data_IF_785895776623
#
_entry.id   IF_785895776623
#
_cell.length_a   1.000
_cell.length_b   1.000
_cell.length_c   1.000
_cell.angle_alpha   90.00
_cell.angle_beta   90.00
_cell.angle_gamma   90.00
#
_symmetry.space_group_name_H-M   'P 1'
#
loop_
_entity.id
_entity.type
_entity.pdbx_description
1 polymer ?
#
# COMPACT_ATOMS: atom_id res chain seq x y z
N UNK A 1 12.47 -20.22 3.06
CA UNK A 1 11.85 -20.30 3.98
C UNK A 1 10.92 -18.92 4.03
N UNK A 2 11.42 -17.54 4.10
CA UNK A 2 10.68 -16.32 4.08
C UNK A 2 9.74 -16.44 3.15
N UNK A 3 10.08 -17.09 2.10
CA UNK A 3 8.57 -17.19 0.82
C UNK A 3 7.51 -17.94 1.24
N UNK A 4 7.56 -18.93 2.18
CA UNK A 4 6.17 -19.58 3.20
C UNK A 4 5.55 -18.72 3.92
N UNK A 5 6.29 -17.43 4.53
CA UNK A 5 5.79 -16.49 5.36
C UNK A 5 4.83 -15.58 4.81
N UNK A 6 5.95 -15.46 3.60
CA UNK A 6 5.52 -14.09 2.55
C UNK A 6 4.20 -15.11 1.77
N UNK A 7 4.18 -16.14 1.43
CA UNK A 7 3.34 -16.53 0.81
C UNK A 7 1.86 -15.75 1.29
N UNK A 8 1.15 -15.31 0.51
CA UNK A 8 -0.45 -14.75 0.75
C UNK A 8 -1.04 -16.35 0.23
N UNK A 9 -1.01 -16.96 0.06
CA UNK A 9 -1.70 -18.66 -0.49
C UNK A 9 -1.92 -19.14 0.80
N UNK A 10 -3.58 -19.35 1.11
CA UNK A 10 -3.91 -19.94 2.74
C UNK A 10 -3.95 -21.36 2.50
N UNK A 11 -3.82 -21.50 1.02
CA UNK A 11 -3.71 -23.33 0.80
C UNK A 11 -2.65 -24.45 0.95
N UNK A 12 -1.15 -23.30 1.07
CA UNK A 12 -0.46 -23.72 1.01
C UNK A 12 0.52 -22.90 2.08
N UNK A 13 0.28 -21.95 3.04
CA UNK A 13 0.54 -21.00 4.21
C UNK A 13 -0.52 -21.12 5.11
N UNK A 14 0.67 -21.77 6.71
CA UNK A 14 -0.39 -21.58 7.75
C UNK A 14 -0.47 -20.45 8.54
N UNK A 15 0.38 -19.25 7.84
CA UNK A 15 0.74 -18.03 8.24
C UNK A 15 -0.03 -16.88 7.33
N UNK A 16 -0.89 -16.95 8.23
CA UNK A 16 -2.28 -15.98 8.11
C UNK A 16 -2.48 -14.34 8.23
N UNK A 17 -2.38 -13.04 7.61
CA UNK A 17 -2.36 -11.91 7.64
C UNK A 17 -3.48 -11.83 8.75
N UNK A 18 -3.56 -11.58 9.48
CA UNK A 18 -4.71 -11.87 11.09
C UNK A 18 -4.08 -10.73 11.80
N UNK A 19 -5.04 -9.47 12.52
CA UNK A 19 -4.41 -8.80 13.72
C UNK A 19 -4.40 -9.57 14.83
N UNK A 20 -3.66 -8.78 15.90
CA UNK A 20 -4.01 -9.72 17.36
C UNK A 20 -4.60 -9.37 17.97
N UNK A 21 -5.44 -9.44 18.78
CA UNK A 21 -5.97 -9.19 19.65
C UNK A 21 -6.44 -8.40 20.07
N UNK A 22 -7.68 -7.24 19.92
CA UNK A 22 -7.63 -6.29 19.79
C UNK A 22 -8.83 -5.55 20.66
N UNK A 23 -9.23 -5.14 21.96
CA UNK A 23 -10.03 -5.20 22.88
C UNK A 23 -10.90 -4.10 21.78
N UNK A 24 -9.91 -2.60 21.59
CA UNK A 24 -10.64 -1.65 20.62
C UNK A 24 -11.38 -2.33 19.38
N UNK A 25 -10.79 -2.91 18.18
CA UNK A 25 -10.99 -3.70 17.09
C UNK A 25 -12.35 -4.60 17.50
N UNK A 26 -12.56 -4.93 18.63
CA UNK A 26 -13.78 -5.79 18.92
C UNK A 26 -15.06 -5.12 19.27
N UNK A 27 -14.66 -4.36 20.38
CA UNK A 27 -15.69 -3.35 20.66
C UNK A 27 -16.05 -2.67 18.90
N UNK A 28 -15.32 -2.07 18.28
CA UNK A 28 -15.92 -1.49 17.53
C UNK A 28 -16.49 -2.79 16.20
N UNK A 29 -16.70 -4.29 16.46
CA UNK A 29 -16.60 -4.87 15.65
C UNK A 29 -15.64 -5.38 14.62
N UNK A 30 -14.93 -4.53 13.98
CA UNK A 30 -13.44 -5.02 13.12
C UNK A 30 -13.17 -6.33 13.38
N UNK A 31 -13.26 -6.86 14.80
CA UNK A 31 -12.56 -8.34 14.84
C UNK A 31 -13.25 -9.14 14.10
N UNK A 32 -14.52 -9.51 13.95
CA UNK A 32 -15.08 -10.33 13.24
C UNK A 32 -16.20 -9.97 11.68
N UNK A 33 -16.38 -8.27 11.84
CA UNK A 33 -17.05 -8.05 10.63
C UNK A 33 -16.21 -7.52 9.08
N UNK A 34 -15.14 -7.27 9.39
CA UNK A 34 -14.29 -6.77 8.01
C UNK A 34 -13.01 -7.83 7.39
N UNK A 35 -12.30 -7.35 6.73
CA UNK A 35 -10.91 -8.37 5.56
C UNK A 35 -9.83 -8.07 7.09
N UNK A 36 -9.85 -6.86 7.32
CA UNK A 36 -7.58 -6.40 7.66
C UNK A 36 -7.85 -7.01 8.74
N UNK A 37 -9.47 -6.80 9.60
CA UNK A 37 -8.75 -6.91 11.14
C UNK A 37 -9.54 -8.26 11.51
N UNK A 38 -10.39 -8.86 10.69
CA UNK A 38 -11.35 -10.16 10.65
C UNK A 38 -10.06 -11.23 11.51
N UNK A 39 -10.62 -11.85 12.64
CA UNK A 39 -10.13 -12.99 13.21
C UNK A 39 -10.21 -14.36 12.94
N UNK A 40 -11.88 -14.04 12.87
CA UNK A 40 -12.79 -15.24 12.41
C UNK A 40 -12.61 -15.66 11.09
N UNK A 41 -11.96 -16.94 10.99
CA UNK A 41 -11.39 -17.95 9.53
C UNK A 41 -12.36 -17.78 8.62
N UNK A 42 -13.16 -18.23 9.21
CA UNK A 42 -14.50 -18.49 8.23
C UNK A 42 -14.98 -17.40 7.71
N UNK A 43 -15.39 -16.83 8.63
CA UNK A 43 -16.18 -14.94 8.03
C UNK A 43 -14.98 -14.53 7.17
N UNK A 44 -13.68 -14.30 7.42
CA UNK A 44 -13.00 -13.51 6.89
C UNK A 44 -12.95 -14.73 5.29
N UNK A 45 -12.67 -15.92 5.34
CA UNK A 45 -12.91 -16.56 4.08
C UNK A 45 -14.03 -16.46 3.27
N UNK A 46 -15.61 -16.42 4.03
CA UNK A 46 -16.18 -15.89 3.22
C UNK A 46 -16.22 -14.38 2.90
N UNK A 47 -16.13 -13.52 3.34
CA UNK A 47 -15.86 -11.97 3.33
C UNK A 47 -15.26 -11.67 2.19
N UNK A 48 -13.74 -12.77 2.00
CA UNK A 48 -12.91 -12.03 1.02
C UNK A 48 -13.44 -12.61 -0.27
N UNK A 49 -13.84 -14.01 -0.58
CA UNK A 49 -14.33 -14.60 -1.32
C UNK A 49 -15.14 -13.17 -2.39
N UNK A 50 -16.80 -12.36 -1.50
CA UNK A 50 -17.44 -11.93 -2.17
C UNK A 50 -16.48 -10.63 -2.01
N UNK A 51 -15.83 -9.77 -1.51
CA UNK A 51 -14.93 -8.50 -1.84
C UNK A 51 -14.74 -8.58 -2.81
N UNK A 52 -13.40 -10.06 -3.01
CA UNK A 52 -12.65 -9.98 -4.12
C UNK A 52 -13.75 -10.46 -5.62
N UNK A 53 -14.66 -10.91 -5.22
CA UNK A 53 -15.63 -11.10 -6.66
C UNK A 53 -16.30 -9.97 -6.89
N UNK A 54 -16.57 -8.63 -5.95
CA UNK A 54 -16.76 -7.06 -6.17
C UNK A 54 -16.08 -6.33 -6.78
N UNK A 55 -15.09 -6.27 -6.21
CA UNK A 55 -13.79 -5.17 -6.81
C UNK A 55 -12.98 -5.66 -7.39
N UNK A 56 -12.69 -6.91 -7.63
CA UNK A 56 -11.55 -7.67 -8.88
C UNK A 56 -12.21 -7.68 -10.64
N UNK A 57 -13.83 -6.92 -10.78
CA UNK A 57 -14.32 -7.62 -11.97
C UNK A 57 -13.75 -6.50 -12.67
N UNK A 58 -13.68 -7.21 -13.79
CA UNK A 58 -13.48 -6.06 -15.40
C UNK A 58 -14.24 -5.21 -15.44
N UNK A 59 -15.41 -5.07 -15.04
CA UNK A 59 -16.34 -3.91 -15.07
C UNK A 59 -16.09 -3.21 -14.30
N UNK A 60 -15.83 -3.19 -12.87
CA UNK A 60 -15.65 -2.51 -11.83
C UNK A 60 -13.84 -2.21 -12.00
N UNK A 61 -12.92 -2.48 -12.66
CA UNK A 61 -11.94 -1.98 -12.83
C UNK A 61 -12.37 -0.84 -13.96
N UNK A 62 -12.59 -1.30 -15.06
CA UNK A 62 -12.77 0.05 -15.83
C UNK A 62 -13.71 1.10 -15.24
N UNK A 63 -14.92 0.79 -14.71
CA UNK A 63 -15.44 2.17 -14.26
C UNK A 63 -14.42 2.96 -13.23
N UNK A 64 -13.81 2.00 -12.51
CA UNK A 64 -12.90 3.25 -11.16
C UNK A 64 -11.96 3.57 -12.03
N UNK A 65 -11.04 3.10 -13.27
CA UNK A 65 -10.54 4.37 -14.18
C UNK A 65 -11.15 5.02 -14.81
N UNK A 66 -12.26 5.45 -15.72
CA UNK A 66 -13.35 6.30 -15.35
C UNK A 66 -13.79 7.01 -14.53
N UNK A 67 -13.82 7.00 -13.47
CA UNK A 67 -13.81 7.93 -12.48
C UNK A 67 -12.57 8.46 -11.90
N UNK A 68 -11.88 7.70 -11.83
CA UNK A 68 -9.99 8.39 -12.14
C UNK A 68 -9.48 9.34 -12.65
N UNK A 69 -10.07 9.34 -14.08
CA UNK A 69 -9.70 10.22 -14.89
C UNK A 69 -10.50 11.37 -14.99
N UNK A 70 -11.75 11.13 -14.57
CA UNK A 70 -12.76 12.42 -14.20
C UNK A 70 -12.55 13.16 -13.21
N UNK A 71 -11.91 12.53 -11.86
CA UNK A 71 -11.72 13.45 -10.85
C UNK A 71 -10.27 14.10 -10.87
N UNK A 72 -9.36 13.50 -12.21
CA UNK A 72 -8.25 13.84 -12.29
C UNK A 72 -8.28 14.91 -13.32
N UNK A 73 -8.87 15.22 -14.02
CA UNK A 73 -9.27 16.48 -15.33
C UNK A 73 -9.92 17.30 -13.73
N UNK A 74 -10.74 17.39 -13.42
CA UNK A 74 -11.54 18.21 -12.16
C UNK A 74 -10.58 18.87 -11.19
N UNK A 75 -9.62 18.06 -11.10
CA UNK A 75 -8.45 18.85 -9.78
C UNK A 75 -7.60 19.35 -10.94
N UNK A 76 -7.14 19.22 -12.50
CA UNK A 76 -6.14 20.02 -13.24
C UNK A 76 -7.09 21.28 -13.36
N UNK A 77 -8.18 21.09 -13.33
CA UNK A 77 -9.13 22.43 -13.60
C UNK A 77 -8.61 23.47 -12.27
N UNK A 78 -8.52 22.94 -11.11
CA UNK A 78 -8.85 23.81 -10.00
C UNK A 78 -7.64 23.99 -10.09
N UNK A 79 -6.17 23.35 -11.00
CA UNK A 79 -4.83 23.72 -10.04
C UNK A 79 -4.71 24.89 -11.64
N UNK A 80 -5.19 24.81 -12.66
CA UNK A 80 -4.98 25.68 -13.45
C UNK A 80 -5.98 27.27 -13.43
N UNK A 81 -7.09 27.42 -12.34
CA UNK A 81 -7.73 28.55 -11.36
C UNK A 81 -6.75 28.96 -10.23
N UNK A 82 -6.08 28.29 -9.67
CA UNK A 82 -5.37 28.73 -8.50
C UNK A 82 -3.64 28.79 -9.24
N UNK A 83 -3.22 28.51 -10.20
CA UNK A 83 -1.67 28.38 -10.08
C UNK A 83 -1.48 28.90 -11.53
N UNK A 84 -2.63 28.91 -12.17
CA UNK A 84 -1.93 29.11 -14.27
C UNK A 84 -1.40 28.01 -14.82
N UNK A 85 -1.17 28.21 -16.40
CA UNK A 85 -0.17 26.76 -16.89
C UNK A 85 0.95 26.77 -16.30
N UNK A 86 1.80 27.78 -16.10
CA UNK A 86 3.21 27.52 -15.08
C UNK A 86 3.17 27.43 -13.47
N UNK A 87 2.79 26.25 -12.81
CA UNK A 87 2.42 26.00 -11.61
C UNK A 87 3.77 26.40 -10.71
N UNK A 88 3.50 27.49 -10.12
CA UNK A 88 4.87 27.92 -9.64
C UNK A 88 4.84 26.89 -8.11
N UNK A 89 4.15 26.67 -7.69
CA UNK A 89 4.23 25.79 -5.87
C UNK A 89 2.48 24.73 -5.79
N UNK A 90 2.85 23.56 -5.34
CA UNK A 90 1.63 22.91 -5.00
C UNK A 90 1.65 21.94 -4.03
N UNK A 91 0.93 21.84 -3.18
CA UNK A 91 0.94 20.75 -1.87
C UNK A 91 0.38 19.45 -2.84
N UNK A 92 1.74 18.80 -3.36
CA UNK A 92 1.08 17.56 -4.09
C UNK A 92 0.10 16.30 -3.03
N UNK A 93 0.68 16.40 -1.73
CA UNK A 93 -0.11 15.10 -1.16
C UNK A 93 -1.31 15.67 -0.44
N UNK A 94 -1.45 16.72 -0.14
CA UNK A 94 -2.44 17.74 -0.12
C UNK A 94 -4.00 17.31 -1.01
N UNK A 95 -3.60 17.26 -2.43
CA UNK A 95 -4.68 17.42 -3.61
C UNK A 95 -4.42 16.19 -4.15
N UNK A 96 -3.32 14.99 -3.90
CA UNK A 96 -3.89 13.78 -4.24
C UNK A 96 -4.82 13.14 -3.02
N UNK A 97 -4.20 13.61 -1.62
CA UNK A 97 -5.48 12.50 -0.55
C UNK A 97 -6.88 13.18 -0.78
N UNK A 98 -7.38 14.52 -1.47
CA UNK A 98 -8.30 14.79 -1.72
C UNK A 98 -9.10 13.90 -2.79
N UNK A 99 -8.19 13.76 -3.86
CA UNK A 99 -8.52 12.78 -5.10
C UNK A 99 -8.91 11.48 -4.59
N UNK A 100 -7.78 11.21 -3.88
CA UNK A 100 -8.18 9.51 -3.53
C UNK A 100 -9.88 9.40 -2.90
N UNK A 101 -9.73 10.61 -2.16
CA UNK A 101 -10.74 10.49 -1.05
C UNK A 101 -12.11 10.36 -2.05
N UNK A 102 -12.03 11.57 -2.89
CA UNK A 102 -13.39 11.11 -3.49
C UNK A 102 -13.11 9.90 -4.78
N UNK A 103 -12.58 9.56 -5.42
CA UNK A 103 -12.44 8.05 -5.79
C UNK A 103 -12.73 6.93 -4.97
N UNK A 104 -12.16 6.90 -3.96
CA UNK A 104 -12.89 5.93 -2.77
C UNK A 104 -14.33 5.84 -2.42
N UNK A 105 -14.49 7.21 -1.98
CA UNK A 105 -15.69 7.42 -2.19
C UNK A 105 -16.89 6.82 -3.01
N UNK A 106 -16.81 7.73 -4.28
CA UNK A 106 -17.08 7.25 -5.25
C UNK A 106 -17.27 5.61 -5.88
N UNK A 107 -16.03 4.75 -5.74
CA UNK A 107 -15.87 3.17 -5.83
C UNK A 107 -17.02 2.83 -5.06
N UNK A 108 -16.59 2.71 -3.78
CA UNK A 108 -17.16 2.08 -3.04
C UNK A 108 -18.46 2.53 -2.08
N UNK A 109 -19.03 3.39 -2.54
CA UNK A 109 -20.16 4.00 -2.11
C UNK A 109 -21.46 4.69 -3.33
N UNK A 110 -20.63 4.50 -4.38
CA UNK A 110 -21.08 5.17 -5.67
C UNK A 110 -21.50 6.80 -4.61
N UNK A 111 -20.85 7.35 -4.06
CA UNK A 111 -20.53 8.76 -3.14
C UNK A 111 -19.97 9.82 -3.78
N UNK A 112 -20.53 11.32 -4.16
CA UNK A 112 -19.11 12.33 -4.53
C UNK A 112 -19.27 12.88 -3.00
N UNK A 113 -17.90 13.37 -2.57
CA UNK A 113 -17.95 13.68 -1.27
C UNK A 113 -17.17 15.12 -1.50
N UNK A 114 -17.31 15.66 -2.58
CA UNK A 114 -16.08 16.72 -3.24
C UNK A 114 -15.19 17.08 -2.31
N UNK A 115 -14.29 16.41 -2.15
CA UNK A 115 -13.16 16.34 -1.48
C UNK A 115 -12.50 17.39 -2.08
N UNK A 116 -12.33 17.04 -3.19
CA UNK A 116 -11.55 18.01 -4.10
C UNK A 116 -11.67 19.72 -4.02
N UNK A 117 -13.52 19.79 -4.65
CA UNK A 117 -13.82 21.06 -4.40
C UNK A 117 -14.17 21.94 -3.04
N UNK A 118 -14.09 20.98 -1.83
CA UNK A 118 -13.98 21.56 -0.87
C UNK A 118 -12.58 22.45 -0.45
N UNK A 119 -11.47 21.51 -0.99
CA UNK A 119 -10.06 21.96 -1.16
C UNK A 119 -10.07 22.98 -1.84
N UNK A 120 -10.37 22.99 -2.84
CA UNK A 120 -10.30 24.19 -3.92
C UNK A 120 -11.09 25.39 -3.33
N UNK A 121 -12.03 25.66 -3.27
CA UNK A 121 -12.89 26.20 -1.98
C UNK A 121 -11.96 27.08 -0.91
N UNK A 122 -11.29 26.23 -0.08
CA UNK A 122 -10.20 26.73 1.03
C UNK A 122 -9.52 27.09 0.57
N UNK A 123 -9.08 27.24 -0.77
CA UNK A 123 -7.74 27.65 -1.13
C UNK A 123 -8.18 28.64 -2.46
N UNK A 124 -9.14 28.96 -2.75
CA UNK A 124 -9.71 30.22 -3.72
C UNK A 124 -9.91 31.10 -3.20
N UNK A 125 -9.35 32.51 -3.06
CA UNK A 125 -10.25 33.54 -2.20
C UNK A 125 -11.63 34.39 -3.18
N UNK A 126 -11.45 34.36 -4.19
CA UNK A 126 -12.33 34.88 -5.22
C UNK A 126 -13.66 34.00 -6.30
N UNK A 127 -12.99 32.43 -6.34
CA UNK A 127 -14.18 31.55 -6.94
C UNK A 127 -14.39 30.50 -6.49
N UNK A 128 -15.76 30.40 -6.01
CA UNK A 128 -16.06 29.12 -5.50
C UNK A 128 -16.89 28.43 -6.13
N UNK A 129 -16.72 26.61 -6.18
CA UNK A 129 -17.68 26.02 -6.37
C UNK A 129 -19.03 25.51 -5.84
N UNK A 130 -19.71 25.30 -6.33
CA UNK A 130 -20.94 24.58 -5.65
C UNK A 130 -20.84 23.29 -5.10
N UNK A 131 -21.31 22.68 -3.83
CA UNK A 131 -20.84 21.95 -3.47
C UNK A 131 -22.38 21.11 -2.97
N UNK A 132 -22.72 20.06 -3.42
CA UNK A 132 -23.71 19.57 -2.62
C UNK A 132 -23.77 19.19 -1.32
N UNK A 133 -24.23 19.59 -0.43
CA UNK A 133 -23.96 19.22 1.36
C UNK A 133 -24.96 18.02 1.60
N UNK A 134 -25.80 17.67 0.76
CA UNK A 134 -26.65 16.25 0.95
C UNK A 134 -26.49 15.01 0.41
N UNK A 135 -25.29 14.54 0.49
CA UNK A 135 -25.67 13.01 0.64
C UNK A 135 -24.69 12.42 1.57
N UNK A 136 -24.81 11.84 2.98
CA UNK A 136 -24.19 10.64 3.38
C UNK A 136 -25.13 9.88 3.34
N UNK A 137 -24.63 8.49 2.50
CA UNK A 137 -25.51 7.58 2.61
C UNK A 137 -27.15 7.37 2.29
N UNK A 138 -27.32 7.55 1.16
CA UNK A 138 -28.30 6.89 0.41
C UNK A 138 -27.98 5.13 -0.09
N UNK A 139 -28.80 4.27 0.05
CA UNK A 139 -28.69 2.71 -0.24
C UNK A 139 -29.05 2.30 -1.85
N UNK A 140 -27.92 2.05 -1.97
CA UNK A 140 -27.71 1.82 -3.80
C UNK A 140 -27.89 0.33 -3.72
N UNK A 141 -29.43 -0.50 -3.91
CA UNK A 141 -29.95 -1.76 -3.63
C UNK A 141 -29.35 -2.17 -5.33
N UNK A 142 -28.82 -3.08 -5.46
CA UNK A 142 -29.41 -4.49 -6.28
C UNK A 142 -27.92 -5.41 -7.02
N UNK A 143 -27.64 -6.42 -6.60
CA UNK A 143 -27.61 -7.46 -6.94
C UNK A 143 -27.86 -8.35 -6.54
N UNK A 144 -28.59 -9.69 -6.78
CA UNK A 144 -28.86 -10.73 -6.30
C UNK A 144 -27.88 -11.51 -6.57
N UNK A 145 -26.85 -11.80 -5.55
CA UNK A 145 -25.84 -12.98 -4.62
C UNK A 145 -26.84 -13.47 -3.57
N UNK A 146 -26.39 -14.99 -3.90
CA UNK A 146 -26.75 -15.81 -2.81
C UNK A 146 -26.36 -15.27 -1.60
N UNK A 147 -27.10 -15.38 -0.68
CA UNK A 147 -27.11 -15.27 0.78
C UNK A 147 -26.62 -13.29 1.24
N UNK A 148 -26.79 -12.56 1.28
CA UNK A 148 -26.55 -11.28 1.05
C UNK A 148 -25.90 -10.75 2.50
N UNK A 149 -24.74 -10.46 2.19
CA UNK A 149 -23.67 -9.28 3.49
C UNK A 149 -24.84 -9.15 4.19
N UNK A 150 -24.05 -9.28 5.70
CA UNK A 150 -25.01 -8.58 6.78
C UNK A 150 -24.80 -7.14 6.64
N UNK A 151 -25.61 -6.16 7.03
CA UNK A 151 -25.65 -4.47 6.82
C UNK A 151 -24.16 -4.09 7.26
N UNK A 152 -23.72 -4.31 8.85
CA UNK A 152 -22.88 -4.68 9.51
C UNK A 152 -21.25 -5.09 8.85
N UNK A 153 -21.34 -6.31 8.14
CA UNK A 153 -20.23 -6.50 7.27
C UNK A 153 -20.11 -5.53 6.03
N UNK A 154 -20.67 -5.43 5.12
CA UNK A 154 -21.06 -4.10 4.42
C UNK A 154 -20.41 -3.14 4.99
N UNK A 155 -20.81 -2.21 5.94
CA UNK A 155 -20.03 -1.28 6.88
C UNK A 155 -18.81 -1.44 7.02
N UNK A 156 -18.70 -2.67 8.07
CA UNK A 156 -16.84 -3.12 8.15
C UNK A 156 -16.15 -2.64 7.11
N UNK A 157 -16.38 -3.59 6.03
CA UNK A 157 -15.95 -3.70 4.56
C UNK A 157 -15.23 -1.94 4.37
N UNK A 158 -15.99 -1.18 4.30
CA UNK A 158 -16.40 -0.11 3.62
C UNK A 158 -15.77 1.17 4.52
N UNK A 159 -15.82 0.83 6.13
CA UNK A 159 -15.00 1.96 6.77
C UNK A 159 -13.13 1.62 7.01
N UNK A 160 -12.80 0.07 6.70
CA UNK A 160 -11.85 -0.74 6.41
C UNK A 160 -11.25 0.33 4.85
N UNK A 161 -11.96 0.08 3.59
CA UNK A 161 -11.23 0.60 2.73
C UNK A 161 -10.84 1.69 2.84
N UNK A 162 -12.06 2.51 3.37
CA UNK A 162 -11.63 4.10 3.77
C UNK A 162 -10.37 4.52 4.23
N UNK A 163 -10.11 3.61 5.40
CA UNK A 163 -9.45 4.39 6.29
C UNK A 163 -8.43 3.89 6.42
N UNK A 164 -8.30 2.42 5.26
CA UNK A 164 -6.45 2.06 4.81
C UNK A 164 -6.21 2.34 3.60
N UNK A 165 -6.96 2.76 2.78
CA UNK A 165 -6.97 3.18 1.45
C UNK A 165 -6.72 4.42 0.70
N UNK A 166 -6.57 5.82 1.62
CA UNK A 166 -6.67 7.02 0.90
C UNK A 166 -4.98 7.39 1.30
N UNK A 167 -4.51 7.22 2.30
CA UNK A 167 -3.36 7.55 2.85
C UNK A 167 -2.23 6.32 2.23
N UNK A 168 -2.87 5.58 2.32
CA UNK A 168 -1.79 4.31 1.84
C UNK A 168 -1.17 4.84 -0.31
N UNK A 169 -2.39 4.67 -0.86
CA UNK A 169 -2.31 5.20 -2.27
C UNK A 169 -1.63 6.89 -2.41
N UNK A 170 -2.54 7.53 -1.75
CA UNK A 170 -1.86 9.03 -1.29
C UNK A 170 -0.21 9.17 -1.40
N UNK A 171 0.29 8.71 -0.40
CA UNK A 171 1.83 8.26 -0.15
C UNK A 171 2.68 7.74 -0.98
N UNK A 172 2.18 6.55 -1.87
CA UNK A 172 2.61 5.97 -2.83
C UNK A 172 2.69 6.71 -4.03
N UNK A 173 1.81 7.44 -4.86
CA UNK A 173 1.79 8.22 -5.51
C UNK A 173 2.73 9.98 -5.21
N UNK A 174 3.12 10.17 -4.15
CA UNK A 174 3.87 10.86 -3.27
C UNK A 174 5.43 10.63 -3.85
N UNK A 175 6.03 9.39 -3.26
CA UNK A 175 6.85 8.74 -3.66
C UNK A 175 7.24 8.34 -5.16
N UNK A 176 6.34 8.04 -6.00
CA UNK A 176 6.57 8.19 -7.24
C UNK A 176 7.05 9.07 -7.63
N UNK A 177 6.22 10.81 -7.76
CA UNK A 177 6.56 11.56 -8.01
C UNK A 177 7.70 12.57 -7.51
N UNK A 178 8.13 12.14 -6.30
CA UNK A 178 9.69 12.06 -5.81
C UNK A 178 11.07 11.90 -6.22
N UNK A 179 10.39 10.44 -6.47
CA UNK A 179 11.71 9.66 -6.94
C UNK A 179 11.96 9.72 -8.48
N UNK A 180 11.02 9.97 -9.67
CA UNK A 180 11.08 10.72 -10.61
C UNK A 180 11.37 12.07 -10.74
N UNK A 181 11.37 12.83 -9.64
CA UNK A 181 12.14 14.02 -9.59
C UNK A 181 13.48 14.18 -9.24
N UNK A 182 13.82 13.04 -8.54
CA UNK A 182 15.06 13.05 -8.33
C UNK A 182 15.87 12.35 -9.23
N UNK A 183 15.60 11.34 -10.37
CA UNK A 183 16.01 10.24 -11.25
C UNK A 183 15.81 10.78 -12.50
N UNK A 184 16.38 11.93 -13.32
CA UNK A 184 15.42 12.56 -14.31
C UNK A 184 15.77 11.31 -15.49
N UNK A 185 16.73 10.49 -15.45
CA UNK A 185 17.13 9.83 -16.84
C UNK A 185 15.61 8.28 -16.25
N UNK A 186 15.10 7.88 -15.44
CA UNK A 186 14.34 6.95 -15.23
C UNK A 186 13.23 8.13 -15.40
N UNK A 187 13.13 9.22 -15.75
CA UNK A 187 11.88 9.99 -15.75
C UNK A 187 11.51 10.14 -17.29
N UNK A 188 12.62 10.52 -17.76
CA UNK A 188 13.37 10.19 -19.14
C UNK A 188 12.32 8.98 -19.99
N UNK A 189 12.74 7.61 -19.49
CA UNK A 189 12.40 6.24 -19.82
C UNK A 189 11.12 5.92 -19.85
N UNK A 190 10.23 6.56 -18.78
CA UNK A 190 9.09 6.75 -18.22
C UNK A 190 8.32 7.24 -19.23
N UNK A 191 8.31 8.76 -19.91
CA UNK A 191 8.06 9.46 -20.80
C UNK A 191 8.00 8.82 -21.65
N UNK A 192 9.17 8.18 -22.43
CA UNK A 192 9.30 7.40 -23.67
C UNK A 192 8.55 6.28 -23.55
N UNK A 193 8.55 5.56 -22.57
CA UNK A 193 7.26 4.58 -22.67
C UNK A 193 5.64 4.90 -22.89
N UNK A 194 5.58 5.68 -21.83
CA UNK A 194 4.06 6.64 -22.01
C UNK A 194 3.82 7.05 -23.73
N UNK A 195 4.98 7.46 -24.01
CA UNK A 195 4.50 8.90 -25.47
C UNK A 195 4.86 7.74 -26.38
N UNK A 196 5.38 6.18 -26.48
CA UNK A 196 5.39 5.56 -27.42
C UNK A 196 3.88 4.83 -27.70
N UNK A 197 3.06 5.26 -26.37
CA UNK A 197 1.43 3.94 -26.14
C UNK A 197 0.77 5.11 -25.97
N UNK A 198 0.67 6.45 -26.00
CA UNK A 198 -0.32 7.21 -25.51
C UNK A 198 0.14 8.54 -25.85
N UNK A 199 -1.26 9.24 -26.44
CA UNK A 199 -1.44 10.78 -27.03
C UNK A 199 -1.44 11.31 -25.80
N UNK A 200 -1.49 12.43 -25.94
CA UNK A 200 -1.65 13.42 -24.81
C UNK A 200 -3.22 13.61 -23.81
N UNK A 201 -4.03 13.82 -25.10
CA UNK A 201 -5.44 13.45 -24.63
C UNK A 201 -6.29 12.48 -24.88
N UNK A 202 -5.99 11.38 -25.02
CA UNK A 202 -6.25 9.86 -25.40
C UNK A 202 -6.94 9.32 -24.07
N UNK A 203 -8.23 9.20 -23.64
CA UNK A 203 -8.76 8.02 -22.98
C UNK A 203 -7.98 6.69 -22.57
N UNK A 204 -7.71 6.54 -21.42
CA UNK A 204 -7.20 5.38 -20.76
C UNK A 204 -7.70 3.80 -21.02
N UNK A 205 -7.46 2.84 -21.46
CA UNK A 205 -8.14 1.65 -21.13
C UNK A 205 -7.09 1.23 -20.52
N UNK A 206 -7.73 0.03 -19.56
CA UNK A 206 -7.15 -1.02 -18.74
C UNK A 206 -6.18 -2.09 -19.48
N UNK A 207 -6.51 -1.86 -20.79
CA UNK A 207 -5.68 -3.21 -22.12
C UNK A 207 -4.57 -2.47 -22.21
N UNK A 208 -4.34 -0.81 -22.53
CA UNK A 208 -3.19 -0.13 -22.65
C UNK A 208 -2.32 -0.21 -21.64
N UNK A 209 -2.91 0.36 -20.30
CA UNK A 209 -1.81 0.54 -19.21
C UNK A 209 -1.53 -0.93 -18.65
N UNK A 210 -1.73 -1.90 -19.49
CA UNK A 210 -0.79 -3.46 -19.08
C UNK A 210 -0.13 -3.17 -20.13
N UNK A 211 0.68 -2.17 -21.17
CA UNK A 211 1.50 -2.15 -21.86
C UNK A 211 2.58 -1.31 -21.27
N UNK A 212 2.52 -1.00 -20.17
CA UNK A 212 3.54 -0.43 -19.47
C UNK A 212 5.00 -1.36 -18.89
N UNK A 213 5.70 -1.91 -18.92
CA UNK A 213 6.30 -2.43 -18.37
C UNK A 213 7.10 -2.25 -17.46
N UNK A 214 8.11 -1.11 -18.33
CA UNK A 214 9.04 -0.23 -17.10
C UNK A 214 8.67 1.19 -15.86
N UNK A 215 6.99 1.31 -16.58
CA UNK A 215 6.25 1.85 -15.41
C UNK A 215 5.88 1.18 -14.10
N UNK A 216 5.45 -0.40 -14.41
CA UNK A 216 5.54 -1.53 -13.59
C UNK A 216 6.82 -1.95 -12.49
N UNK A 217 7.93 -1.98 -13.17
CA UNK A 217 9.04 -2.17 -13.18
C UNK A 217 9.35 -0.64 -11.72
N UNK A 218 9.05 0.49 -12.82
CA UNK A 218 9.42 1.67 -11.23
C UNK A 218 8.26 1.51 -10.19
N UNK A 219 7.62 1.26 -10.59
CA UNK A 219 6.45 1.48 -9.55
C UNK A 219 6.89 0.08 -8.10
N UNK A 220 7.25 -0.52 -8.95
CA UNK A 220 7.89 -2.01 -7.89
C UNK A 220 9.11 -1.44 -7.10
N UNK A 221 9.98 -1.11 -8.05
CA UNK A 221 11.27 -0.70 -7.30
C UNK A 221 11.15 0.34 -6.48
N UNK A 222 10.14 1.46 -6.62
CA UNK A 222 10.12 2.18 -5.58
C UNK A 222 8.96 1.55 -4.08
N UNK A 223 8.25 0.95 -4.64
CA UNK A 223 7.59 0.26 -3.36
C UNK A 223 8.52 -0.65 -2.61
N UNK A 224 9.95 -1.48 -3.37
CA UNK A 224 10.28 -2.10 -3.02
C UNK A 224 11.60 -1.18 -1.88
N UNK A 225 11.70 0.02 -2.26
CA UNK A 225 12.64 1.02 -0.94
C UNK A 225 11.70 1.63 -0.12
N UNK A 226 11.31 2.12 -0.75
CA UNK A 226 9.36 3.13 0.24
C UNK A 226 8.15 2.14 0.65
N UNK A 227 8.54 0.72 1.20
CA UNK A 227 7.14 0.17 1.40
C UNK A 227 6.08 0.54 2.19
N UNK A 228 5.14 1.23 1.91
CA UNK A 228 3.70 1.64 2.47
C UNK A 228 3.94 0.83 4.09
N UNK A 229 3.74 -0.48 4.13
CA UNK A 229 3.74 -0.77 5.55
C UNK A 229 5.18 -1.89 5.42
N UNK A 230 5.89 -0.99 6.49
CA UNK A 230 7.13 -1.43 6.92
C UNK A 230 7.34 -2.32 7.74
N UNK A 231 5.99 -3.19 8.46
CA UNK A 231 6.05 -3.96 9.28
C UNK A 231 4.86 -5.02 8.59
N UNK A 232 5.08 -5.94 8.11
CA UNK A 232 4.08 -6.93 8.00
C UNK A 232 3.93 -8.07 9.20
N UNK A 233 2.57 -8.39 9.69
CA UNK A 233 2.70 -9.02 10.36
C UNK A 233 1.40 -10.27 9.74
N UNK A 234 2.34 -11.63 10.53
CA UNK A 234 1.27 -13.17 10.13
C UNK A 234 1.05 -13.59 11.43
N UNK A 235 0.20 -14.38 11.62
CA UNK A 235 -0.34 -15.47 12.81
C UNK A 235 0.06 -16.68 12.39
N UNK A 236 0.31 -17.96 12.74
CA UNK A 236 -0.05 -19.15 12.51
C UNK A 236 -1.61 -19.52 13.20
N UNK A 237 -2.05 -20.37 12.07
CA UNK A 237 -3.32 -20.40 12.76
C UNK A 237 -2.91 -21.92 13.57
N UNK A 238 -2.38 -22.52 13.46
CA UNK A 238 -1.84 -24.20 14.44
C UNK A 238 -0.91 -24.02 14.24
N UNK A 239 -0.14 -25.03 15.58
CA UNK A 239 1.36 -24.96 15.80
C UNK A 239 1.73 -25.76 14.48
N UNK A 240 2.83 -25.04 14.78
CA UNK A 240 4.25 -25.50 13.41
C UNK A 240 5.47 -25.47 13.86
N UNK A 241 6.12 -26.55 13.91
CA UNK A 241 7.61 -26.45 13.56
C UNK A 241 8.36 -25.67 12.21
N UNK A 242 9.17 -24.74 12.83
CA UNK A 242 10.01 -23.99 11.55
C UNK A 242 11.13 -23.66 12.15
N UNK A 243 11.87 -23.99 11.64
CA UNK A 243 13.92 -24.12 11.86
C UNK A 243 14.16 -25.10 12.74
N UNK A 244 13.07 -26.21 13.27
CA UNK A 244 13.65 -27.17 14.52
C UNK A 244 13.03 -26.48 15.66
N UNK A 245 12.30 -25.37 15.53
CA UNK A 245 11.44 -24.52 16.64
C UNK A 245 10.10 -24.75 16.79
N UNK A 246 9.35 -25.52 17.36
CA UNK A 246 8.03 -25.42 17.62
C UNK A 246 7.18 -23.87 18.16
N UNK A 247 6.70 -23.13 16.90
CA UNK A 247 6.04 -22.15 17.05
C UNK A 247 4.61 -22.50 17.27
N UNK A 248 4.03 -22.54 18.27
CA UNK A 248 2.55 -22.20 18.84
C UNK A 248 1.84 -21.77 18.66
N UNK A 249 0.23 -22.27 18.38
CA UNK A 249 -0.84 -21.63 17.26
C UNK A 249 -0.99 -20.18 18.11
N UNK A 250 -1.65 -19.14 17.46
CA UNK A 250 -1.62 -17.49 17.54
C UNK A 250 -0.63 -16.68 17.60
N UNK A 251 0.95 -17.56 17.50
CA UNK A 251 1.69 -16.46 17.78
C UNK A 251 1.69 -15.50 16.82
N UNK A 252 2.42 -14.32 17.03
CA UNK A 252 2.63 -13.81 16.09
C UNK A 252 3.90 -13.54 15.19
N UNK A 253 3.97 -13.34 13.68
CA UNK A 253 5.50 -12.98 13.86
C UNK A 253 5.51 -11.99 12.48
N UNK A 254 6.49 -11.37 13.13
CA UNK A 254 6.76 -9.88 12.62
C UNK A 254 7.75 -10.10 11.54
N UNK A 255 7.60 -9.44 10.44
CA UNK A 255 8.51 -9.32 9.45
C UNK A 255 8.79 -8.05 8.54
N UNK A 256 9.98 -7.69 8.96
CA UNK A 256 10.42 -6.54 8.25
C UNK A 256 11.14 -6.12 6.85
N UNK A 257 10.56 -6.09 6.19
CA UNK A 257 11.32 -6.23 5.08
C UNK A 257 12.16 -5.42 4.32
N UNK A 258 11.75 -3.45 5.07
CA UNK A 258 13.03 -2.91 4.45
C UNK A 258 13.87 -3.34 5.16
N UNK A 259 14.12 -3.52 6.50
CA UNK A 259 15.50 -4.13 7.44
C UNK A 259 16.07 -4.96 6.81
N UNK A 260 15.33 -6.19 6.48
CA UNK A 260 16.00 -7.16 5.65
C UNK A 260 16.61 -6.73 4.03
N UNK A 261 16.51 -6.13 3.57
CA UNK A 261 17.15 -5.15 2.03
C UNK A 261 18.08 -4.71 2.57
N UNK A 262 17.56 -3.69 3.50
CA UNK A 262 19.09 -2.96 3.79
C UNK A 262 20.26 -4.06 4.51
N UNK A 263 19.82 -5.09 5.32
CA UNK A 263 21.10 -5.67 5.65
C UNK A 263 21.63 -6.59 4.09
N UNK A 264 20.63 -7.31 3.34
CA UNK A 264 21.33 -7.37 2.49
C UNK A 264 22.18 -6.55 1.73
N UNK A 265 21.58 -4.99 1.35
CA UNK A 265 22.53 -4.43 0.67
C UNK A 265 23.54 -3.86 1.48
N UNK A 266 23.71 -3.76 3.15
CA UNK A 266 25.12 -4.04 3.70
C UNK A 266 26.32 -4.73 3.32
N UNK A 267 25.59 -6.03 3.67
CA UNK A 267 26.31 -7.23 3.10
C UNK A 267 26.73 -7.15 1.58
N UNK A 268 26.33 -6.48 0.91
CA UNK A 268 26.87 -6.39 -0.52
C UNK A 268 27.72 -6.02 -0.76
N UNK A 269 27.84 -4.48 -0.26
CA UNK A 269 28.56 -3.35 0.45
C UNK A 269 29.83 -3.73 1.01
N UNK A 270 30.07 -4.71 2.29
CA UNK A 270 31.13 -4.87 2.58
C UNK A 270 31.67 -6.27 1.84
N UNK A 271 30.95 -7.11 1.55
CA UNK A 271 31.79 -8.15 1.12
C UNK A 271 32.01 -8.59 -0.40
N UNK A 272 31.65 -7.63 -1.10
CA UNK A 272 31.61 -7.12 -2.63
C UNK A 272 33.00 -6.76 -2.84
N UNK A 273 33.56 -5.56 -1.79
CA UNK A 273 34.96 -5.64 -1.97
C UNK A 273 36.37 -6.08 -0.89
N UNK A 274 35.76 -6.30 0.28
CA UNK A 274 36.50 -7.09 1.66
C UNK A 274 36.27 -7.79 2.17
N UNK A 275 36.82 -8.61 2.48
CA UNK A 275 37.05 -9.71 4.05
C UNK A 275 37.69 -9.28 5.09
N UNK A 276 36.71 -9.62 5.80
CA UNK A 276 36.66 -9.23 7.30
C UNK A 276 36.87 -10.67 8.37
N UNK A 277 38.00 -10.18 8.68
CA UNK A 277 38.58 -11.37 9.80
C UNK A 277 38.46 -10.97 11.13
N UNK A 278 38.29 -11.86 11.97
CA UNK A 278 38.08 -11.36 13.53
C UNK A 278 39.57 -11.55 13.85
N UNK A 279 39.65 -10.29 14.79
CA UNK A 279 41.38 -10.25 15.29
C UNK A 279 41.17 -11.19 16.26
N UNK A 280 40.18 -11.60 16.86
CA UNK A 280 40.67 -12.95 17.73
C UNK A 280 38.93 -13.56 17.37
N UNK A 281 39.20 -14.81 17.13
CA UNK A 281 38.07 -16.18 16.78
C UNK A 281 37.47 -16.59 17.96
N UNK A 282 38.19 -16.92 18.76
CA UNK A 282 37.98 -17.55 20.27
C UNK A 282 37.11 -16.78 21.51
N UNK A 283 37.76 -15.13 21.01
CA UNK A 283 36.81 -14.55 22.07
C UNK A 283 35.47 -14.49 21.95
N UNK A 284 34.94 -14.29 22.78
CA UNK A 284 33.24 -14.45 22.54
C UNK A 284 32.37 -12.82 22.02
N UNK A 285 31.51 -12.66 21.36
CA UNK A 285 31.12 -11.29 21.34
C UNK A 285 30.75 -10.74 22.18
N UNK A 286 30.72 -9.09 22.28
CA UNK A 286 30.62 -8.29 23.29
C UNK A 286 29.48 -8.16 23.21
N UNK A 287 27.99 -8.15 23.72
CA UNK A 287 27.16 -7.82 23.52
C UNK A 287 26.50 -7.69 24.83
N UNK A 288 25.33 -6.93 24.74
CA UNK A 288 24.42 -6.52 25.88
C UNK A 288 23.08 -6.51 25.90
N UNK A 289 22.03 -6.87 26.42
CA UNK A 289 20.87 -6.78 26.19
C UNK A 289 20.06 -5.75 27.13
N UNK A 290 19.31 -5.15 26.37
CA UNK A 290 17.92 -3.88 26.92
C UNK A 290 17.10 -4.26 25.75
N UNK A 291 16.27 -3.50 25.30
CA UNK A 291 15.03 -3.48 24.25
C UNK A 291 15.76 -3.74 22.91
N UNK A 292 16.69 -4.24 22.55
CA UNK A 292 17.58 -5.20 21.49
C UNK A 292 18.83 -5.60 22.04
N UNK A 293 19.33 -6.62 21.62
CA UNK A 293 20.71 -7.49 21.46
C UNK A 293 21.25 -5.97 20.82
N UNK A 294 22.22 -5.53 21.65
CA UNK A 294 23.53 -4.28 20.88
C UNK A 294 24.80 -5.27 20.95
N UNK A 295 25.46 -5.18 19.97
CA UNK A 295 26.97 -5.43 19.87
C UNK A 295 27.58 -3.75 20.35
N UNK A 296 28.21 -4.42 21.49
CA UNK A 296 29.29 -3.02 21.97
C UNK A 296 30.53 -2.77 21.49
N UNK A 297 31.20 -3.86 20.90
CA UNK A 297 32.24 -3.68 20.32
C UNK A 297 32.80 -5.51 19.61
N UNK A 298 32.90 -5.04 17.95
CA UNK A 298 33.22 -6.29 17.48
C UNK A 298 34.54 -5.63 16.35
N UNK A 299 36.29 -6.12 16.90
CA UNK A 299 36.80 -6.03 16.42
C UNK A 299 37.11 -6.59 15.06
N UNK A 300 37.73 -5.95 14.23
CA UNK A 300 38.16 -7.13 12.24
C UNK A 300 38.77 -6.22 12.33
N UNK A 301 40.08 -6.99 11.12
CA UNK A 301 40.55 -6.98 10.42
C UNK A 301 40.27 -6.63 8.79
N UNK A 302 40.15 -5.95 8.30
CA UNK A 302 39.55 -5.55 6.60
C UNK A 302 41.12 -5.71 6.17
N UNK A 303 40.34 -6.62 4.79
CA UNK A 303 41.30 -6.63 3.81
C UNK A 303 40.50 -7.06 2.43
N UNK A 304 41.22 -6.03 1.08
CA UNK A 304 40.36 -6.12 -0.34
C UNK A 304 40.53 -7.31 -0.71
N UNK A 305 39.11 -8.16 -1.00
CA UNK A 305 39.21 -8.87 -1.71
C UNK A 305 40.13 -8.87 -3.17
N UNK A 306 40.73 -10.56 -3.21
CA UNK A 306 41.46 -10.66 -4.54
C UNK A 306 40.33 -11.09 -5.29
N UNK A 307 40.13 -10.99 -6.60
CA UNK A 307 39.69 -11.90 -7.78
C UNK A 307 39.70 -12.80 -8.30
#
# INVERSE_FOLDING_TARGET
MLERIYSTNSKTSNFINRSPVNDGLEVYGFSSRGISFNRNYDSWAYLRKFFIRAVMTPSFVKQALVWSEKNFEEMEGYWKKLYGDDHNELDLSEWLGRLYTDNIFHITANKKVYALANYFNKLSPREKVSVDSTSIMERSSNETLTEPLTDEAIIGNFMETTAGGIDSITSSTCFISYFMAKYPEVKKRVFEEIDSKFTRDQKLTCGELNQLPYCDAVIREISRMHPIAELNYRVNAQEETFNGYVIPAETQIYIHQYAMMELKAYMVLMYRKYDFELVDKNAPLKTHYSIIRACDELKVRVKPRVF
#
